data_IF_595538864419
#
_entry.id   IF_595538864419
#
_cell.length_a   1.000
_cell.length_b   1.000
_cell.length_c   1.000
_cell.angle_alpha   90.00
_cell.angle_beta   90.00
_cell.angle_gamma   90.00
#
_symmetry.space_group_name_H-M   'P 1'
#
loop_
_entity.id
_entity.type
_entity.pdbx_description
1 polymer ?
#
# COMPACT_ATOMS: atom_id res chain seq x y z
N UNK A 1 -18.19 -5.47 29.56
CA UNK A 1 -17.60 -4.74 29.03
C UNK A 1 -16.99 -3.41 29.24
N UNK A 2 -15.70 -2.79 29.26
CA UNK A 2 -15.47 -1.49 29.09
C UNK A 2 -16.09 -1.12 27.93
N UNK A 3 -16.80 0.53 28.98
CA UNK A 3 -17.19 1.30 27.57
C UNK A 3 -16.14 2.03 26.76
N UNK A 4 -16.06 1.72 25.11
CA UNK A 4 -15.22 2.01 24.46
C UNK A 4 -15.39 3.60 24.63
N UNK A 5 -14.10 4.01 24.42
CA UNK A 5 -13.57 5.88 24.99
C UNK A 5 -13.96 6.26 23.60
N UNK A 6 -14.71 7.62 23.81
CA UNK A 6 -15.03 8.10 22.31
C UNK A 6 -14.66 8.67 21.34
N UNK A 7 -13.51 9.39 21.82
CA UNK A 7 -12.19 9.48 20.93
C UNK A 7 -11.45 8.42 19.98
N UNK A 8 -11.61 7.21 20.49
CA UNK A 8 -11.35 5.66 19.96
C UNK A 8 -12.66 5.49 18.95
N UNK A 9 -13.77 5.28 19.97
CA UNK A 9 -14.65 5.25 18.69
C UNK A 9 -14.93 6.13 17.33
N UNK A 10 -14.84 7.46 17.72
CA UNK A 10 -14.67 8.13 16.87
C UNK A 10 -13.66 8.23 15.51
N UNK A 11 -12.31 7.60 16.00
CA UNK A 11 -11.10 7.52 15.39
C UNK A 11 -11.64 6.68 14.11
N UNK A 12 -11.99 4.98 15.21
CA UNK A 12 -12.36 3.53 14.34
C UNK A 12 -13.52 3.85 12.84
N UNK A 13 -14.49 4.87 13.61
CA UNK A 13 -15.71 5.18 12.77
C UNK A 13 -15.12 5.85 11.58
N UNK A 14 -14.51 6.40 11.14
CA UNK A 14 -13.57 7.16 10.24
C UNK A 14 -12.53 6.60 9.63
N UNK A 15 -11.91 5.57 10.32
CA UNK A 15 -11.52 4.58 9.63
C UNK A 15 -12.18 3.91 8.35
N UNK A 16 -13.22 3.50 9.56
CA UNK A 16 -14.13 2.33 8.54
C UNK A 16 -14.83 3.14 7.58
N UNK A 17 -15.28 4.45 7.77
CA UNK A 17 -15.78 5.10 6.60
C UNK A 17 -15.14 5.15 5.49
N UNK A 18 -13.64 5.43 5.56
CA UNK A 18 -12.25 5.93 4.69
C UNK A 18 -12.51 4.70 3.32
N UNK A 19 -12.08 3.62 4.71
CA UNK A 19 -12.18 2.52 3.83
C UNK A 19 -13.11 1.66 2.76
N UNK A 20 -14.30 2.03 3.60
CA UNK A 20 -16.02 2.10 2.45
C UNK A 20 -15.59 2.87 1.45
N UNK A 21 -15.54 4.18 1.91
CA UNK A 21 -15.26 5.00 0.40
C UNK A 21 -14.34 4.79 -0.74
N UNK A 22 -12.59 4.20 0.02
CA UNK A 22 -11.92 3.73 -1.33
C UNK A 22 -12.59 2.51 -1.70
N UNK A 23 -13.22 1.78 -1.38
CA UNK A 23 -13.75 0.26 -2.19
C UNK A 23 -15.20 1.26 -2.89
N UNK A 24 -15.46 1.91 -2.43
CA UNK A 24 -16.67 2.54 -3.88
C UNK A 24 -16.23 3.32 -4.82
N UNK A 25 -14.62 4.17 -4.35
CA UNK A 25 -14.02 5.00 -5.08
C UNK A 25 -13.33 3.38 -6.45
N UNK A 26 -12.73 2.58 -6.04
CA UNK A 26 -12.20 1.64 -6.93
C UNK A 26 -13.07 1.25 -7.65
N UNK A 27 -14.28 0.76 -7.20
CA UNK A 27 -15.04 0.07 -7.94
C UNK A 27 -15.83 1.03 -8.86
N UNK A 28 -16.13 2.54 -9.29
CA UNK A 28 -16.66 3.17 -9.84
C UNK A 28 -16.05 3.04 -11.45
N UNK A 29 -17.36 3.14 -12.09
CA UNK A 29 -16.93 3.27 -13.73
C UNK A 29 -16.13 4.47 -14.49
N UNK A 30 -16.27 5.35 -13.50
CA UNK A 30 -15.93 6.38 -13.62
C UNK A 30 -13.91 7.01 -13.34
N UNK A 31 -12.90 6.97 -14.40
CA UNK A 31 -11.68 7.14 -13.96
C UNK A 31 -11.42 8.57 -13.07
N UNK A 32 -12.07 9.70 -13.84
CA UNK A 32 -11.57 10.66 -12.88
C UNK A 32 -11.39 11.06 -11.47
N UNK A 33 -10.18 10.93 -11.17
CA UNK A 33 -9.32 11.11 -9.87
C UNK A 33 -9.62 9.74 -8.96
N UNK A 34 -10.06 8.63 -9.60
CA UNK A 34 -10.11 7.42 -9.00
C UNK A 34 -9.24 6.82 -8.39
N UNK A 35 -7.85 6.21 -8.94
CA UNK A 35 -6.58 6.00 -8.62
C UNK A 35 -5.92 6.57 -7.70
N UNK A 36 -5.92 8.05 -7.64
CA UNK A 36 -5.23 8.87 -6.55
C UNK A 36 -6.61 8.91 -5.40
N UNK A 37 -7.78 9.33 -5.51
CA UNK A 37 -8.54 9.11 -4.44
C UNK A 37 -8.68 7.39 -3.47
N UNK A 38 -8.84 6.94 -4.40
CA UNK A 38 -8.25 5.30 -3.56
C UNK A 38 -7.11 5.16 -2.85
N UNK A 39 -6.24 5.38 -3.24
CA UNK A 39 -4.63 5.78 -2.34
C UNK A 39 -4.94 6.38 -1.49
N UNK A 40 -5.27 7.71 -1.55
CA UNK A 40 -4.99 8.27 -0.54
C UNK A 40 -6.64 8.07 1.12
N UNK A 41 -7.63 7.55 0.41
CA UNK A 41 -8.39 7.06 1.24
C UNK A 41 -7.92 5.84 2.07
N UNK A 42 -7.56 4.96 1.17
CA UNK A 42 -6.67 3.95 1.98
C UNK A 42 -5.50 3.80 2.80
N UNK A 43 -4.92 4.76 2.45
CA UNK A 43 -3.88 5.56 3.55
C UNK A 43 -4.73 6.06 4.86
N UNK A 44 -5.34 6.86 4.42
CA UNK A 44 -6.14 7.26 5.41
C UNK A 44 -7.15 6.45 6.32
N UNK A 45 -7.55 5.47 6.05
CA UNK A 45 -8.56 4.79 6.47
C UNK A 45 -7.59 3.67 7.61
N UNK A 46 -6.26 3.79 7.55
CA UNK A 46 -5.10 3.43 8.25
C UNK A 46 -4.47 3.60 9.41
N UNK A 47 -4.70 5.39 8.69
CA UNK A 47 -4.28 6.43 9.91
C UNK A 47 -4.77 5.88 10.84
N UNK A 48 -6.32 6.34 10.53
CA UNK A 48 -7.66 6.80 11.55
C UNK A 48 -7.59 5.35 12.60
N UNK A 49 -7.11 4.18 11.65
CA UNK A 49 -7.16 2.59 12.38
C UNK A 49 -5.91 2.28 13.45
N UNK A 50 -4.71 2.46 12.96
CA UNK A 50 -3.84 2.72 14.07
C UNK A 50 -4.09 4.15 15.03
N UNK A 51 -4.25 5.14 14.97
CA UNK A 51 -4.55 6.13 15.60
C UNK A 51 -5.51 5.27 16.88
N UNK A 52 -6.65 4.81 16.71
CA UNK A 52 -7.89 4.47 17.23
C UNK A 52 -7.10 3.21 18.21
N UNK A 53 -6.31 2.15 17.58
CA UNK A 53 -5.87 1.35 18.83
C UNK A 53 -4.80 2.21 19.68
N UNK A 54 -4.06 2.75 19.27
CA UNK A 54 -2.85 3.12 19.80
C UNK A 54 -3.61 4.08 20.68
N UNK A 55 -4.61 4.77 20.95
CA UNK A 55 -5.40 5.72 21.56
C UNK A 55 -5.78 4.75 22.57
N UNK A 56 -6.13 3.59 22.13
CA UNK A 56 -7.19 2.59 23.11
C UNK A 56 -5.84 2.00 23.68
N UNK A 57 -4.60 1.95 23.59
CA UNK A 57 -3.77 1.02 24.48
C UNK A 57 -2.70 2.05 25.27
N UNK A 58 -2.30 2.67 24.38
CA UNK A 58 -1.89 4.22 24.94
C UNK A 58 -2.38 5.40 25.69
N UNK A 59 -3.27 5.74 25.49
CA UNK A 59 -4.14 6.64 26.29
C UNK A 59 -4.07 7.93 25.52
N UNK A 60 -3.16 8.00 24.44
CA UNK A 60 -3.12 9.32 23.59
C UNK A 60 -1.99 8.97 22.15
N UNK A 61 -2.45 9.77 21.24
CA UNK A 61 -1.60 9.66 20.05
C UNK A 61 -0.94 11.31 19.83
N UNK A 62 -0.48 11.88 20.84
CA UNK A 62 0.16 13.21 20.71
C UNK A 62 1.59 13.01 21.73
N UNK A 63 2.72 13.32 20.69
CA UNK A 63 3.91 13.43 21.27
C UNK A 63 4.15 14.15 22.85
N UNK A 64 4.85 14.01 23.16
CA UNK A 64 5.06 15.35 24.73
C UNK A 64 5.26 16.79 23.96
N UNK A 65 4.11 17.73 24.32
CA UNK A 65 4.76 19.23 23.49
C UNK A 65 4.94 19.50 22.33
N UNK A 66 3.79 18.27 21.31
CA UNK A 66 3.64 18.36 20.28
C UNK A 66 2.66 18.96 19.81
N UNK A 67 2.36 19.76 18.86
CA UNK A 67 1.08 20.48 18.35
C UNK A 67 0.10 19.37 17.28
N UNK A 68 0.74 18.21 17.04
CA UNK A 68 -0.04 17.50 15.55
C UNK A 68 -0.11 16.54 16.46
N UNK A 69 -1.07 15.46 15.62
CA UNK A 69 -1.13 13.83 16.74
C UNK A 69 0.17 13.32 15.50
N UNK A 70 0.28 11.78 16.00
CA UNK A 70 1.48 11.37 15.41
C UNK A 70 0.62 11.42 13.71
N UNK A 71 1.70 11.29 12.81
CA UNK A 71 1.54 10.76 11.78
C UNK A 71 1.50 9.56 10.95
N UNK A 72 1.50 9.27 9.72
CA UNK A 72 1.57 7.89 9.52
C UNK A 72 2.79 6.92 9.70
N UNK A 73 3.65 7.39 9.55
CA UNK A 73 4.95 6.57 9.58
C UNK A 73 4.98 6.72 11.15
N UNK A 74 4.55 7.71 11.93
CA UNK A 74 4.71 7.27 13.43
C UNK A 74 3.87 6.19 14.38
N UNK A 75 2.94 5.79 13.30
CA UNK A 75 1.52 4.79 13.72
C UNK A 75 2.18 3.56 13.18
N UNK A 76 2.82 3.48 12.23
CA UNK A 76 3.67 2.33 12.09
C UNK A 76 4.84 1.50 13.24
N UNK A 77 5.66 2.87 13.44
CA UNK A 77 6.44 2.70 14.14
C UNK A 77 5.82 1.68 15.51
N UNK A 78 4.72 2.26 16.20
CA UNK A 78 4.25 2.41 17.52
C UNK A 78 3.28 1.00 17.10
N UNK A 79 2.92 0.95 16.32
CA UNK A 79 2.01 -0.78 15.83
C UNK A 79 2.85 -1.76 16.23
N UNK A 80 3.81 -1.90 15.06
CA UNK A 80 4.66 -2.59 15.00
C UNK A 80 5.67 -2.78 16.64
N UNK A 81 6.70 -2.21 16.54
CA UNK A 81 7.62 -2.01 17.79
C UNK A 81 7.04 -2.59 19.67
N UNK A 82 6.64 -1.08 19.41
CA UNK A 82 5.66 -0.81 20.62
C UNK A 82 4.53 -1.64 21.20
N UNK A 83 3.26 -1.93 20.34
CA UNK A 83 2.31 -2.80 20.63
C UNK A 83 2.26 -4.00 19.80
N UNK A 84 2.90 -4.74 18.98
CA UNK A 84 3.05 -5.87 18.22
C UNK A 84 1.92 -5.85 17.85
N UNK A 85 1.55 -5.34 17.19
CA UNK A 85 -0.36 -5.18 16.54
C UNK A 85 -0.03 -5.78 15.05
N UNK A 86 1.06 -5.05 14.33
CA UNK A 86 1.59 -5.28 12.94
C UNK A 86 2.58 -6.14 13.32
N UNK A 87 3.26 -7.40 12.21
CA UNK A 87 4.23 -8.21 11.66
C UNK A 87 4.61 -6.91 10.87
N UNK A 88 5.93 -7.53 10.39
CA UNK A 88 6.87 -7.21 9.48
C UNK A 88 6.70 -6.41 7.89
N UNK A 89 5.57 -7.74 7.81
CA UNK A 89 5.26 -8.15 6.08
C UNK A 89 3.54 -6.95 5.97
N UNK A 90 3.68 -7.05 7.34
CA UNK A 90 1.69 -6.09 7.37
C UNK A 90 2.64 -4.72 7.30
N UNK A 91 3.77 -4.47 7.89
CA UNK A 91 4.06 -3.05 7.59
C UNK A 91 4.70 -2.86 6.38
N UNK A 92 5.35 -3.70 5.93
CA UNK A 92 6.04 -3.94 4.46
C UNK A 92 4.67 -3.02 3.27
N UNK A 93 3.58 -3.78 3.36
CA UNK A 93 2.49 -3.53 2.83
C UNK A 93 2.10 -2.08 3.05
N UNK A 94 2.04 -1.54 4.05
CA UNK A 94 1.42 -0.40 4.28
C UNK A 94 2.35 0.53 3.82
N UNK A 95 3.79 0.35 4.25
CA UNK A 95 4.79 1.33 3.33
C UNK A 95 4.86 1.37 1.98
N UNK A 96 4.21 0.29 1.27
CA UNK A 96 3.81 0.29 -0.14
C UNK A 96 2.83 1.43 -0.13
N UNK A 97 1.78 1.38 0.52
CA UNK A 97 0.46 2.11 0.38
C UNK A 97 1.05 3.51 0.55
N UNK A 98 1.57 4.07 1.80
CA UNK A 98 2.34 5.77 1.60
C UNK A 98 2.98 6.40 0.60
N UNK A 99 4.06 5.24 0.46
CA UNK A 99 4.33 5.80 -0.94
C UNK A 99 4.07 5.68 -2.43
N UNK A 100 2.75 4.96 -2.36
CA UNK A 100 1.90 5.35 -3.91
C UNK A 100 0.96 6.62 -3.46
N UNK A 101 0.39 6.43 -2.01
CA UNK A 101 -0.49 8.01 -1.44
C UNK A 101 0.55 9.00 -1.66
N UNK A 102 1.83 8.95 -1.23
CA UNK A 102 2.82 10.50 -1.14
C UNK A 102 2.66 10.84 -2.25
N UNK A 103 2.77 10.24 -3.80
CA UNK A 103 3.14 10.70 -4.88
C UNK A 103 1.64 10.98 -5.84
N UNK A 104 0.65 10.34 -4.87
CA UNK A 104 -0.86 10.72 -5.54
C UNK A 104 -1.52 11.89 -4.85
N UNK A 105 -0.38 12.91 -3.51
CA UNK A 105 -1.45 13.74 -3.31
C UNK A 105 -0.01 14.48 -3.74
N UNK A 106 1.20 14.64 -3.91
CA UNK A 106 2.18 15.16 -4.27
C UNK A 106 2.72 15.39 -5.52
N UNK A 107 2.68 14.42 -6.09
CA UNK A 107 3.03 14.80 -7.46
C UNK A 107 2.38 13.67 -8.75
N UNK A 108 2.84 13.73 -9.89
CA UNK A 108 2.21 12.64 -10.90
C UNK A 108 1.89 11.48 -10.34
N UNK A 109 0.62 10.81 -10.70
CA UNK A 109 0.15 9.36 -9.80
C UNK A 109 0.10 8.49 -11.64
N UNK A 110 0.69 7.36 -11.86
CA UNK A 110 0.18 6.54 -12.79
C UNK A 110 0.83 5.20 -12.13
N UNK A 111 -0.38 4.74 -11.32
CA UNK A 111 -0.57 3.43 -11.77
C UNK A 111 -1.52 2.50 -12.42
N UNK A 112 -1.12 1.14 -12.50
CA UNK A 112 -2.03 0.27 -13.14
C UNK A 112 -2.88 0.05 -13.00
N UNK A 113 -3.88 -0.28 -13.34
CA UNK A 113 -5.25 -1.10 -12.33
C UNK A 113 -4.86 -2.09 -12.17
N UNK A 114 -4.01 -3.05 -12.61
CA UNK A 114 -3.65 -4.37 -11.94
C UNK A 114 -2.93 -4.06 -10.97
N UNK A 115 -2.26 -3.62 -10.15
CA UNK A 115 -1.24 -2.70 -9.32
C UNK A 115 -2.28 -2.08 -8.17
N UNK A 116 -3.29 -1.17 -8.74
CA UNK A 116 -4.70 -0.65 -8.31
C UNK A 116 -5.08 -2.10 -7.45
N UNK A 117 -5.69 -2.28 -7.98
CA UNK A 117 -6.50 -3.52 -7.44
C UNK A 117 -5.76 -4.86 -6.62
N UNK A 118 -4.35 -4.76 -6.71
CA UNK A 118 -3.39 -5.71 -5.61
C UNK A 118 -2.90 -4.70 -4.47
N UNK A 119 -2.95 -3.38 -4.34
CA UNK A 119 -3.10 -2.51 -3.49
C UNK A 119 -4.20 -2.80 -2.65
N UNK A 120 -5.50 -2.65 -3.32
CA UNK A 120 -7.02 -2.40 -2.38
C UNK A 120 -7.06 -3.55 -2.00
N UNK A 121 -6.52 -4.64 -2.99
CA UNK A 121 -6.85 -6.00 -1.96
C UNK A 121 -6.27 -6.31 -0.77
N UNK A 122 -4.86 -6.19 -0.78
CA UNK A 122 -3.96 -6.16 0.54
C UNK A 122 -4.87 -5.26 1.29
N UNK A 123 -4.80 -4.07 1.01
CA UNK A 123 -5.53 -3.06 1.75
C UNK A 123 -6.40 -3.52 2.71
N UNK A 124 -7.52 -3.87 2.05
CA UNK A 124 -8.75 -4.38 2.42
C UNK A 124 -8.70 -5.60 3.82
N UNK A 125 -8.16 -6.36 3.09
CA UNK A 125 -7.40 -7.90 3.69
C UNK A 125 -7.00 -7.65 5.06
N UNK A 126 -5.91 -6.53 4.89
CA UNK A 126 -5.11 -6.51 6.24
C UNK A 126 -6.05 -5.18 7.19
N UNK A 127 -7.05 -4.47 6.63
CA UNK A 127 -7.87 -3.69 7.38
C UNK A 127 -9.17 -4.36 8.53
N UNK A 128 -9.37 -5.41 7.74
CA UNK A 128 -10.04 -6.31 8.43
C UNK A 128 -9.72 -7.10 9.45
N UNK A 129 -8.49 -7.87 9.11
CA UNK A 129 -7.57 -8.11 9.62
C UNK A 129 -7.58 -7.65 10.89
N UNK A 130 -6.59 -6.42 11.17
CA UNK A 130 -6.41 -5.51 12.46
C UNK A 130 -7.88 -5.44 13.07
N UNK A 131 -8.68 -4.72 12.09
CA UNK A 131 -10.06 -4.51 12.62
C UNK A 131 -10.25 -5.72 13.63
N UNK A 132 -10.44 -6.87 13.08
CA UNK A 132 -10.79 -7.91 13.83
C UNK A 132 -10.36 -8.41 15.06
N UNK A 133 -8.50 -8.57 14.89
CA UNK A 133 -7.74 -8.72 15.98
C UNK A 133 -7.87 -7.87 17.25
N UNK A 134 -8.00 -6.21 17.03
CA UNK A 134 -8.05 -5.21 18.48
C UNK A 134 -9.66 -5.29 18.57
N UNK A 135 -10.62 -5.13 17.76
CA UNK A 135 -11.90 -4.99 17.54
C UNK A 135 -12.85 -5.93 17.86
N UNK A 136 -12.45 -6.73 17.68
CA UNK A 136 -13.58 -8.06 17.09
C UNK A 136 -15.11 -7.47 16.50
N UNK A 137 -14.41 -6.83 15.39
CA UNK A 137 -15.32 -6.16 14.33
C UNK A 137 -14.69 -6.55 13.06
N UNK A 138 -15.55 -7.02 12.35
CA UNK A 138 -15.83 -7.13 10.93
C UNK A 138 -15.66 -6.46 9.98
N UNK A 139 -15.02 -6.07 8.91
CA UNK A 139 -15.67 -5.08 8.09
C UNK A 139 -17.05 -5.75 7.26
N UNK A 140 -17.38 -6.85 7.02
CA UNK A 140 -18.99 -7.00 6.41
C UNK A 140 -19.99 -6.72 7.54
N UNK A 141 -19.22 -6.23 9.10
CA UNK A 141 -20.56 -5.59 9.85
C UNK A 141 -21.04 -4.00 9.25
N UNK A 142 -20.22 -3.64 8.40
CA UNK A 142 -20.30 -2.19 7.93
C UNK A 142 -20.43 -2.04 6.80
N UNK A 143 -20.30 -3.24 5.70
CA UNK A 143 -20.48 -3.21 4.50
C UNK A 143 -21.14 -4.80 3.71
N UNK A 144 -22.23 -4.36 3.30
CA UNK A 144 -22.86 -5.29 1.96
C UNK A 144 -21.95 -6.73 2.04
N UNK A 145 -21.85 -7.85 2.14
CA UNK A 145 -21.41 -9.09 1.99
C UNK A 145 -20.57 -8.99 0.17
N UNK A 146 -21.42 -8.64 -0.61
CA UNK A 146 -20.86 -8.12 -1.88
C UNK A 146 -19.83 -6.82 -2.11
N UNK A 147 -19.15 -6.52 -1.00
CA UNK A 147 -18.31 -5.22 -1.40
C UNK A 147 -16.94 -5.23 -1.34
N UNK A 148 -16.30 -5.71 -2.45
CA UNK A 148 -15.06 -5.75 -1.80
C UNK A 148 -13.97 -5.34 -3.63
N UNK A 149 -12.90 -5.01 -3.79
CA UNK A 149 -12.32 -5.01 -4.63
C UNK A 149 -12.44 -5.66 -5.90
N UNK A 150 -13.17 -5.30 -6.87
CA UNK A 150 -13.70 -6.59 -8.33
C UNK A 150 -12.63 -6.04 -9.29
N UNK A 151 -11.90 -7.16 -10.04
CA UNK A 151 -11.32 -6.51 -11.24
C UNK A 151 -12.01 -8.56 -12.47
N UNK A 152 -12.05 -7.57 -13.41
CA UNK A 152 -12.25 -8.44 -14.50
C UNK A 152 -11.12 -8.90 -15.19
N UNK A 153 -9.65 -8.84 -14.39
CA UNK A 153 -8.42 -9.41 -14.73
C UNK A 153 -7.68 -9.79 -13.71
N UNK A 154 -8.24 -10.58 -12.67
CA UNK A 154 -7.64 -10.25 -11.40
C UNK A 154 -6.22 -11.23 -11.80
N UNK A 155 -4.64 -10.32 -11.16
CA UNK A 155 -3.29 -11.03 -11.17
C UNK A 155 -3.68 -12.42 -10.55
N UNK A 156 -3.21 -13.64 -11.35
CA UNK A 156 -3.12 -14.72 -10.87
C UNK A 156 -1.58 -14.70 -10.23
N UNK A 157 -0.48 -14.39 -10.68
CA UNK A 157 0.60 -14.34 -9.95
C UNK A 157 1.64 -12.37 -10.27
N UNK A 158 1.79 -12.37 -8.95
CA UNK A 158 2.52 -11.33 -9.05
C UNK A 158 3.88 -11.28 -10.01
N UNK A 159 4.66 -12.19 -10.18
CA UNK A 159 5.58 -12.52 -11.04
C UNK A 159 5.27 -11.66 -12.91
N UNK A 160 4.38 -12.71 -13.26
CA UNK A 160 3.94 -12.25 -14.54
C UNK A 160 3.26 -10.58 -14.44
N UNK A 161 2.66 -10.07 -13.42
CA UNK A 161 2.04 -8.50 -13.60
C UNK A 161 3.14 -7.81 -13.21
N UNK A 162 4.16 -8.13 -12.54
CA UNK A 162 5.43 -7.28 -12.37
C UNK A 162 6.22 -7.06 -13.80
N UNK A 163 6.41 -8.34 -14.49
CA UNK A 163 7.15 -8.66 -16.02
C UNK A 163 6.14 -7.80 -17.15
N UNK A 164 4.68 -7.58 -16.93
CA UNK A 164 4.09 -6.57 -17.55
C UNK A 164 4.17 -5.22 -17.03
N UNK A 165 4.62 -5.42 -16.18
CA UNK A 165 4.50 -3.65 -15.68
C UNK A 165 5.80 -3.28 -16.67
N UNK A 166 6.78 -3.94 -16.19
CA UNK A 166 8.20 -3.42 -16.72
C UNK A 166 8.14 -3.51 -18.38
N UNK A 167 7.21 -4.34 -18.69
CA UNK A 167 7.08 -4.67 -20.27
C UNK A 167 6.12 -3.54 -21.11
N UNK A 168 5.76 -2.81 -20.38
CA UNK A 168 4.74 -1.85 -20.33
C UNK A 168 5.62 -0.32 -20.33
N UNK A 169 6.52 0.10 -19.41
CA UNK A 169 7.55 0.56 -19.40
C UNK A 169 8.37 0.77 -20.09
N UNK A 170 8.57 -0.81 -20.81
CA UNK A 170 9.89 -0.50 -22.26
C UNK A 170 9.15 -0.02 -23.41
N UNK A 171 7.76 -0.29 -23.22
CA UNK A 171 7.07 0.31 -24.25
C UNK A 171 6.87 1.27 -24.80
N UNK A 172 6.82 2.09 -23.51
CA UNK A 172 6.80 3.68 -23.20
C UNK A 172 8.31 4.17 -23.34
N UNK A 173 9.15 3.46 -22.96
CA UNK A 173 10.83 4.13 -22.81
C UNK A 173 11.10 4.56 -24.40
N UNK A 174 10.63 3.35 -25.63
CA UNK A 174 11.04 3.29 -27.42
C UNK A 174 9.61 4.46 -27.57
N UNK A 175 8.93 4.83 -27.01
CA UNK A 175 8.02 5.59 -27.93
C UNK A 175 9.27 7.26 -27.62
N UNK A 176 10.24 7.29 -27.52
CA UNK A 176 10.90 8.53 -27.36
C UNK A 176 10.75 9.59 -26.67
N UNK A 177 11.21 11.16 -26.77
CA UNK A 177 10.97 11.67 -25.23
C UNK A 177 9.41 12.04 -24.68
N UNK A 178 8.21 11.97 -26.24
CA UNK A 178 7.14 12.15 -25.42
C UNK A 178 6.44 11.41 -24.13
N UNK A 179 6.86 10.04 -24.65
CA UNK A 179 6.06 8.97 -23.14
C UNK A 179 7.13 9.14 -22.05
N UNK A 180 8.26 9.81 -22.29
CA UNK A 180 9.27 9.36 -21.13
C UNK A 180 8.62 9.74 -19.70
N UNK A 181 8.26 10.84 -19.43
CA UNK A 181 7.26 10.89 -17.98
C UNK A 181 6.22 10.39 -17.48
N UNK A 182 5.30 9.66 -18.64
CA UNK A 182 4.59 8.65 -18.47
C UNK A 182 5.65 7.46 -17.88
N UNK A 183 6.41 6.95 -18.66
CA UNK A 183 7.19 5.87 -18.59
C UNK A 183 8.06 6.12 -17.12
N UNK A 184 8.14 7.40 -16.35
CA UNK A 184 9.06 8.15 -15.52
C UNK A 184 8.39 7.57 -14.08
N UNK A 185 6.65 7.97 -14.35
CA UNK A 185 5.42 8.25 -13.15
C UNK A 185 5.15 6.44 -13.06
N UNK A 186 5.05 5.83 -13.91
CA UNK A 186 5.08 4.24 -14.02
C UNK A 186 5.82 3.37 -13.52
N UNK A 187 7.07 3.34 -13.70
CA UNK A 187 8.11 3.18 -12.88
C UNK A 187 8.16 3.65 -11.49
N UNK A 188 8.23 4.69 -11.23
CA UNK A 188 7.86 5.19 -9.86
C UNK A 188 6.60 4.11 -9.07
N UNK A 189 5.50 4.07 -9.62
CA UNK A 189 4.75 2.80 -8.96
C UNK A 189 5.27 1.56 -8.99
N UNK A 190 5.96 0.97 -9.51
CA UNK A 190 6.74 -0.21 -9.78
C UNK A 190 7.57 0.17 -8.51
N UNK A 191 8.90 0.57 -8.69
CA UNK A 191 9.26 0.95 -7.51
C UNK A 191 8.64 1.08 -5.87
N UNK A 192 7.83 1.28 -6.11
CA UNK A 192 6.75 1.30 -4.62
C UNK A 192 7.02 0.16 -4.18
N UNK A 193 7.06 -1.15 -4.60
CA UNK A 193 7.29 -2.32 -3.98
C UNK A 193 8.41 -2.38 -3.54
N UNK A 194 9.50 -1.97 -3.84
CA UNK A 194 10.51 -1.86 -3.32
C UNK A 194 10.99 -1.38 -2.08
N UNK A 195 10.15 -0.27 -2.04
CA UNK A 195 10.11 0.30 -0.92
C UNK A 195 9.82 -0.73 0.47
N UNK A 196 9.21 -1.92 0.18
CA UNK A 196 8.84 -2.90 1.54
C UNK A 196 10.08 -3.73 1.49
N UNK A 197 11.14 -3.30 1.23
CA UNK A 197 12.28 -4.22 1.19
C UNK A 197 13.74 -3.83 1.49
N UNK A 198 13.39 -2.15 2.02
CA UNK A 198 13.88 -1.47 2.68
C UNK A 198 14.14 -1.15 4.11
N UNK A 199 15.33 -1.67 4.72
CA UNK A 199 14.91 -1.49 6.61
C UNK A 199 14.17 0.03 7.30
N UNK A 200 14.60 1.04 6.52
CA UNK A 200 13.88 2.35 6.51
C UNK A 200 12.43 2.55 5.55
N UNK A 201 11.96 3.62 6.18
CA UNK A 201 10.60 4.10 5.65
C UNK A 201 11.38 4.75 4.37
N UNK A 202 12.56 4.89 3.94
CA UNK A 202 13.08 6.01 2.67
C UNK A 202 12.46 5.21 1.54
N UNK A 203 11.75 6.52 1.27
CA UNK A 203 10.62 6.54 -0.26
C UNK A 203 11.52 6.50 -1.65
N UNK A 204 11.08 6.26 -2.60
CA UNK A 204 12.30 6.03 -3.77
C UNK A 204 12.15 7.82 -4.35
N UNK A 205 13.61 7.89 -4.50
CA UNK A 205 13.98 9.29 -4.89
C UNK A 205 14.09 9.63 -6.51
N UNK A 206 14.13 10.94 -7.18
CA UNK A 206 13.82 11.25 -8.71
C UNK A 206 15.47 11.04 -8.98
N UNK A 207 16.20 10.63 -8.23
CA UNK A 207 17.69 10.52 -8.42
C UNK A 207 17.58 8.32 -8.49
N UNK A 208 17.43 8.26 -8.05
CA UNK A 208 17.25 6.50 -8.39
C UNK A 208 16.22 6.11 -9.33
N UNK A 209 15.11 6.92 -9.99
CA UNK A 209 14.30 6.27 -10.72
C UNK A 209 15.26 6.84 -12.51
N UNK A 210 15.67 8.15 -12.11
CA UNK A 210 16.72 8.47 -13.37
C UNK A 210 17.43 7.52 -13.88
N UNK A 211 18.46 6.88 -12.50
CA UNK A 211 19.71 5.84 -12.70
C UNK A 211 18.84 4.68 -13.24
N UNK A 212 17.67 4.35 -12.87
CA UNK A 212 17.03 2.76 -12.90
C UNK A 212 16.86 2.99 -14.70
N UNK A 213 16.12 4.24 -15.17
CA UNK A 213 16.23 4.30 -16.41
C UNK A 213 17.00 4.20 -17.39
N UNK A 214 18.33 5.11 -17.11
CA UNK A 214 19.56 5.10 -17.65
C UNK A 214 19.66 3.75 -17.84
N UNK A 215 20.08 2.88 -16.70
CA UNK A 215 20.57 1.55 -16.49
C UNK A 215 19.90 0.92 -17.52
N UNK A 216 18.17 0.85 -17.66
CA UNK A 216 17.91 0.10 -18.67
C UNK A 216 17.95 0.79 -20.22
N UNK A 217 17.76 2.01 -19.94
CA UNK A 217 18.28 2.11 -22.02
C UNK A 217 19.57 1.75 -22.19
N UNK A 218 20.84 1.43 -21.19
CA UNK A 218 22.00 0.89 -21.55
C UNK A 218 21.71 -0.88 -21.78
N UNK A 219 20.50 -1.19 -21.69
CA UNK A 219 20.94 -2.43 -21.94
C UNK A 219 20.64 -3.76 -20.65
N UNK A 220 20.83 -2.98 -19.35
CA UNK A 220 20.27 -4.09 -18.30
C UNK A 220 19.08 -4.23 -18.34
N UNK A 221 18.95 -5.75 -17.57
CA UNK A 221 17.68 -6.03 -17.51
C UNK A 221 17.12 -5.78 -16.12
N UNK A 222 15.56 -5.75 -15.99
CA UNK A 222 14.92 -5.32 -14.72
C UNK A 222 15.19 -5.95 -13.53
N UNK A 223 15.24 -7.30 -13.84
CA UNK A 223 15.76 -7.53 -12.38
C UNK A 223 16.83 -7.73 -11.91
N UNK A 224 17.98 -7.37 -12.75
CA UNK A 224 19.63 -6.80 -12.22
C UNK A 224 19.26 -5.00 -11.88
N UNK A 225 18.14 -4.24 -12.13
CA UNK A 225 17.94 -3.20 -11.86
C UNK A 225 17.67 -3.21 -10.33
N UNK A 226 16.24 -3.96 -10.07
CA UNK A 226 15.98 -4.34 -8.98
C UNK A 226 15.41 -5.47 -8.18
N UNK A 227 16.78 -6.16 -7.87
CA UNK A 227 16.74 -7.89 -7.43
C UNK A 227 15.60 -7.66 -6.03
N UNK A 228 15.35 -6.50 -5.48
CA UNK A 228 14.36 -6.81 -4.24
C UNK A 228 13.02 -7.12 -4.83
N UNK A 229 12.59 -6.72 -6.15
CA UNK A 229 11.54 -6.85 -6.46
C UNK A 229 10.86 -8.12 -7.43
N UNK A 230 11.97 -8.60 -8.03
CA UNK A 230 12.19 -10.02 -7.94
C UNK A 230 11.62 -10.86 -6.86
N UNK A 231 12.14 -10.51 -6.09
CA UNK A 231 12.05 -11.62 -4.67
C UNK A 231 10.26 -12.03 -4.44
N UNK A 232 9.51 -10.89 -4.82
CA UNK A 232 8.04 -10.70 -4.17
C UNK A 232 7.12 -11.56 -4.52
N UNK A 233 6.48 -12.01 -3.73
CA UNK A 233 5.45 -13.40 -3.92
C UNK A 233 4.27 -12.69 -3.41
N UNK A 234 3.00 -13.42 -3.63
CA UNK A 234 1.39 -13.41 -3.51
C UNK A 234 1.81 -15.07 -2.46
N UNK A 235 1.35 -14.30 -1.02
CA UNK A 235 0.81 -15.60 -0.24
C UNK A 235 -0.54 -15.50 0.10
N UNK A 236 -1.21 -16.62 -0.62
CA UNK A 236 -2.71 -16.97 -0.57
C UNK A 236 -3.07 -17.49 0.84
N UNK A 237 -3.21 -17.55 2.17
CA UNK A 237 -3.40 -18.06 3.09
C UNK A 237 -5.05 -17.78 3.82
N UNK A 238 -5.81 -18.65 3.26
CA UNK A 238 -7.12 -18.75 3.54
C UNK A 238 -8.57 -18.91 3.05
N UNK A 239 -9.65 -19.15 3.52
CA UNK A 239 -10.88 -19.42 2.39
C UNK A 239 -11.45 -17.57 1.49
N UNK A 240 -10.45 -17.38 1.24
CA UNK A 240 -10.92 -16.01 0.14
C UNK A 240 -9.52 -16.25 -1.00
N UNK A 241 -9.67 -15.05 -1.73
CA UNK A 241 -7.92 -14.49 -2.42
C UNK A 241 -7.64 -13.36 -0.99
N UNK A 242 -7.09 -14.19 -0.26
CA UNK A 242 -6.41 -13.03 0.60
C UNK A 242 -4.90 -12.89 0.03
N UNK A 243 -4.52 -11.56 -0.59
CA UNK A 243 -3.27 -11.74 -0.81
C UNK A 243 -2.79 -10.50 -0.22
N UNK A 244 -1.39 -11.42 0.58
CA UNK A 244 -0.38 -10.96 1.35
C UNK A 244 0.64 -10.73 0.53
N UNK A 245 1.09 -9.43 0.33
CA UNK A 245 2.76 -9.18 -0.22
C UNK A 245 4.16 -9.62 0.65
N UNK A 246 4.07 -10.84 0.36
CA UNK A 246 5.54 -11.27 0.88
C UNK A 246 7.19 -11.39 0.31
N UNK A 247 7.90 -10.09 0.84
CA UNK A 247 9.40 -10.06 1.01
C UNK A 247 10.05 -10.77 1.61
N UNK A 248 10.61 -12.44 0.47
CA UNK A 248 11.46 -13.40 1.06
C UNK A 248 12.62 -12.62 0.58
N UNK A 249 13.66 -11.70 1.75
CA UNK A 249 15.08 -11.81 1.33
C UNK A 249 15.74 -13.30 1.45
N UNK A 250 15.89 -13.92 0.25
CA UNK A 250 16.72 -15.01 -0.08
C UNK A 250 18.05 -14.55 0.54
N UNK A 251 18.61 -15.14 1.90
CA UNK A 251 19.80 -15.54 1.86
C UNK A 251 20.77 -16.10 0.78
N UNK A 252 21.82 -15.65 0.65
CA UNK A 252 22.81 -16.93 0.11
C UNK A 252 22.79 -17.89 0.82
N UNK A 253 23.00 -19.05 0.35
CA UNK A 253 23.01 -20.08 1.14
C UNK A 253 24.87 -19.99 1.44
N UNK A 254 25.29 -19.38 2.73
CA UNK A 254 26.60 -19.15 3.61
C UNK A 254 27.20 -18.27 2.91
#
# INVERSE_FOLDING_TARGET
>A
MPREKRDVKELKERAINSIVLAIELFNRPHENARSEATLILLHHSFEMLLKAIIKDKNGTVHAKGEKYSYGFDKCLEVAQSELKIISKDERSTLSILDANRDIAVHYYQDISEDLLYLQCQAAVTLFDDILSKHFRKKLADFIPERVLPVSTRPPKDIQILIDSEFSQIDNLLGAGNRKGIQATARLRSVMALATASRDSAERVTEKELRKAVQRRRTGEEWKVIFPEIAQLRIDTEGEGLPISLRIRKNGYPQ
#
